data_IF_507279885599
#
_entry.id   IF_507279885599
#
_cell.length_a   1.000
_cell.length_b   1.000
_cell.length_c   1.000
_cell.angle_alpha   90.00
_cell.angle_beta   90.00
_cell.angle_gamma   90.00
#
_symmetry.space_group_name_H-M   'P 1'
#
loop_
_entity.id
_entity.type
_entity.pdbx_description
1 polymer ?
#
# COMPACT_ATOMS: atom_id res chain seq x y z
N UNK A 1 20.58 -15.41 -2.79
CA UNK A 1 19.36 -13.98 -3.33
C UNK A 1 20.99 -12.86 -3.73
N UNK A 2 20.79 -12.63 -4.63
CA UNK A 2 21.23 -11.87 -5.66
C UNK A 2 20.55 -10.20 -4.91
N UNK A 3 22.27 -9.59 -5.17
CA UNK A 3 22.18 -7.44 -4.82
C UNK A 3 21.10 -7.03 -5.70
N UNK A 4 20.19 -6.88 -5.36
CA UNK A 4 18.70 -5.92 -6.47
C UNK A 4 19.02 -4.16 -5.78
N UNK A 5 20.37 -3.69 -5.29
CA UNK A 5 19.93 -2.80 -5.23
C UNK A 5 20.23 -1.68 -6.70
N UNK A 6 20.57 -2.66 -7.67
CA UNK A 6 20.21 -1.59 -9.15
C UNK A 6 18.83 -1.29 -9.80
N UNK A 7 17.68 -1.78 -8.50
CA UNK A 7 16.59 -1.82 -8.87
C UNK A 7 16.01 -0.29 -8.44
N UNK A 8 16.90 0.62 -7.89
CA UNK A 8 16.53 1.71 -6.67
C UNK A 8 17.32 2.54 -7.31
N UNK A 9 16.87 4.02 -6.99
CA UNK A 9 17.76 5.52 -7.31
C UNK A 9 18.44 6.00 -6.15
N UNK A 10 18.85 5.01 -4.93
CA UNK A 10 19.61 5.47 -3.38
C UNK A 10 20.89 6.13 -3.82
N UNK A 11 21.39 7.17 -3.39
CA UNK A 11 22.25 7.81 -3.16
C UNK A 11 23.20 6.66 -3.19
N UNK A 12 24.72 6.77 -4.12
CA UNK A 12 25.40 5.68 -3.89
C UNK A 12 26.19 5.47 -2.78
N UNK A 13 26.51 6.62 -2.13
CA UNK A 13 27.34 7.24 -1.08
C UNK A 13 26.66 6.83 0.27
N UNK A 14 25.11 6.53 0.36
CA UNK A 14 24.57 6.62 1.33
C UNK A 14 23.71 4.83 1.79
N UNK A 15 24.41 4.43 3.15
CA UNK A 15 24.19 3.32 3.59
C UNK A 15 22.81 3.30 4.52
N UNK A 16 21.57 3.13 3.58
CA UNK A 16 20.36 3.38 3.69
C UNK A 16 19.94 2.07 4.63
N UNK A 17 19.83 2.17 6.02
CA UNK A 17 19.71 0.76 7.22
C UNK A 17 17.95 1.32 7.37
N UNK A 18 17.29 2.28 7.38
CA UNK A 18 15.90 2.71 7.82
C UNK A 18 14.90 2.38 7.00
N UNK A 19 14.83 1.45 6.39
CA UNK A 19 13.24 0.39 5.32
C UNK A 19 12.37 0.56 6.29
N UNK A 20 12.36 0.19 7.47
CA UNK A 20 11.16 0.43 8.69
C UNK A 20 10.32 1.36 8.56
N UNK A 21 11.53 2.65 8.48
CA UNK A 21 10.62 3.75 8.83
C UNK A 21 9.96 4.38 6.74
N UNK A 22 11.01 4.16 5.89
CA UNK A 22 10.23 4.50 4.43
C UNK A 22 11.38 3.27 3.63
N UNK A 23 10.39 2.62 2.77
CA UNK A 23 11.57 1.75 1.94
C UNK A 23 11.68 2.60 0.87
N UNK A 24 13.27 2.61 0.16
CA UNK A 24 13.00 3.54 -1.21
C UNK A 24 12.56 2.61 -2.34
N UNK A 25 11.88 3.62 -3.14
CA UNK A 25 10.76 3.43 -4.40
C UNK A 25 12.00 3.05 -5.63
N UNK A 26 11.44 1.66 -5.73
CA UNK A 26 11.29 0.86 -7.18
C UNK A 26 11.71 1.81 -8.10
N UNK A 27 12.51 1.96 -8.94
CA UNK A 27 12.78 2.74 -10.56
C UNK A 27 11.48 1.93 -11.29
N UNK A 28 10.92 0.85 -10.85
CA UNK A 28 9.44 0.41 -11.96
C UNK A 28 8.20 1.08 -11.73
N UNK A 29 8.37 1.63 -10.25
CA UNK A 29 7.32 2.08 -9.49
C UNK A 29 7.27 3.43 -10.19
N UNK A 30 8.25 4.24 -10.09
CA UNK A 30 8.63 6.02 -10.05
C UNK A 30 8.12 5.94 -11.33
N UNK A 31 8.49 5.06 -12.47
CA UNK A 31 7.93 4.81 -13.95
C UNK A 31 6.21 5.03 -14.08
N UNK A 32 5.78 3.74 -12.98
CA UNK A 32 4.38 3.83 -13.13
C UNK A 32 3.65 5.26 -12.55
N UNK A 33 4.53 5.45 -11.34
CA UNK A 33 3.85 7.19 -10.94
C UNK A 33 3.79 7.83 -11.89
N UNK A 34 4.89 8.25 -12.46
CA UNK A 34 5.10 9.44 -13.89
C UNK A 34 4.06 9.17 -15.20
N UNK A 35 3.97 8.08 -15.59
CA UNK A 35 2.86 7.70 -16.33
C UNK A 35 1.69 7.71 -15.89
N UNK A 36 1.41 7.60 -14.93
CA UNK A 36 -0.57 7.76 -13.90
C UNK A 36 -0.29 9.30 -14.10
N UNK A 37 0.54 10.04 -13.53
CA UNK A 37 0.87 11.92 -13.98
C UNK A 37 0.04 12.30 -15.17
N UNK A 38 0.85 11.78 -15.97
CA UNK A 38 0.97 12.01 -17.64
C UNK A 38 -0.23 12.06 -17.99
N UNK A 39 -1.13 10.70 -17.52
CA UNK A 39 -2.74 10.13 -17.92
C UNK A 39 -3.37 10.97 -17.16
N UNK A 40 -3.68 11.59 -16.12
CA UNK A 40 -3.93 12.53 -15.57
C UNK A 40 -4.16 13.84 -16.12
N UNK A 41 -2.89 14.48 -17.19
CA UNK A 41 -3.42 15.46 -17.41
C UNK A 41 -4.80 15.79 -18.68
N UNK A 42 -5.07 14.41 -19.06
CA UNK A 42 -5.96 14.62 -19.61
C UNK A 42 -7.32 13.56 -19.74
N UNK A 43 -8.03 14.23 -18.58
CA UNK A 43 -8.85 13.35 -17.94
C UNK A 43 -9.99 12.24 -18.42
N UNK A 44 -10.51 13.28 -19.26
CA UNK A 44 -11.76 13.06 -20.47
C UNK A 44 -10.96 12.02 -21.55
N UNK A 45 -9.79 11.23 -21.25
CA UNK A 45 -9.72 9.48 -21.73
C UNK A 45 -9.47 8.74 -20.75
N UNK A 46 -9.85 9.14 -19.39
CA UNK A 46 -10.05 8.23 -18.64
C UNK A 46 -11.20 7.30 -18.43
N UNK A 47 -11.53 6.65 -18.39
CA UNK A 47 -12.97 5.23 -18.94
C UNK A 47 -13.19 4.57 -17.49
N UNK A 48 -14.48 4.34 -17.55
CA UNK A 48 -15.41 3.91 -15.75
C UNK A 48 -13.96 2.55 -15.85
N UNK A 49 -13.77 2.17 -16.30
CA UNK A 49 -12.97 0.73 -16.31
C UNK A 49 -11.69 0.92 -15.77
N UNK A 50 -11.01 2.39 -15.74
CA UNK A 50 -9.63 2.38 -15.86
C UNK A 50 -9.32 2.86 -14.49
N UNK A 51 -10.73 2.82 -13.64
CA UNK A 51 -10.46 2.91 -12.01
C UNK A 51 -10.77 1.49 -11.04
N UNK A 52 -10.96 0.61 -11.97
CA UNK A 52 -11.05 -0.75 -11.11
C UNK A 52 -9.58 -1.36 -11.81
N UNK A 53 -9.70 -1.55 -12.85
CA UNK A 53 -8.55 -2.82 -13.59
C UNK A 53 -7.61 -2.77 -13.30
N UNK A 54 -6.85 -1.51 -12.89
CA UNK A 54 -5.33 -1.88 -12.33
C UNK A 54 -5.49 -2.01 -10.48
N UNK A 55 -6.76 -1.71 -9.61
CA UNK A 55 -6.63 -2.44 -8.54
C UNK A 55 -7.11 -3.57 -8.08
N UNK A 56 -7.72 -4.13 -9.43
CA UNK A 56 -8.23 -5.65 -9.32
C UNK A 56 -6.91 -6.37 -9.48
N UNK A 57 -5.59 -6.09 -9.88
CA UNK A 57 -4.17 -6.58 -10.42
C UNK A 57 -3.93 -6.59 -9.26
N UNK A 58 -4.01 -5.13 -8.26
CA UNK A 58 -3.27 -4.85 -7.12
C UNK A 58 -3.66 -5.95 -6.29
N UNK A 59 -4.95 -6.13 -6.18
CA UNK A 59 -5.32 -6.99 -5.15
C UNK A 59 -4.65 -8.64 -5.17
N UNK A 60 -5.55 -8.77 -6.58
CA UNK A 60 -4.92 -10.31 -6.77
C UNK A 60 -3.52 -10.62 -6.44
N UNK A 61 -2.39 -9.52 -6.94
CA UNK A 61 -0.84 -9.71 -6.30
C UNK A 61 -0.42 -9.50 -4.95
N UNK A 62 -1.26 -8.89 -3.97
CA UNK A 62 -1.17 -9.19 -2.80
C UNK A 62 -1.88 -9.94 -2.15
N UNK A 63 -2.90 -10.49 -2.60
CA UNK A 63 -3.77 -11.62 -2.16
C UNK A 63 -2.65 -12.68 -2.18
N UNK A 64 -1.69 -13.08 -3.11
CA UNK A 64 -0.55 -13.88 -3.51
C UNK A 64 0.51 -14.28 -2.46
N UNK A 65 0.98 -12.64 -2.39
CA UNK A 65 2.04 -12.59 -0.72
C UNK A 65 1.35 -12.47 0.40
N UNK A 66 0.28 -12.26 0.97
CA UNK A 66 -0.55 -12.68 2.32
C UNK A 66 -1.13 -13.92 1.97
N UNK A 67 -1.60 -14.65 1.38
CA UNK A 67 -2.00 -16.08 1.38
C UNK A 67 -3.49 -15.75 1.06
N UNK A 68 -3.98 -15.06 0.57
CA UNK A 68 -5.74 -14.40 0.73
C UNK A 68 -5.87 -14.16 -0.15
N UNK A 69 -7.68 -14.21 -0.67
CA UNK A 69 -8.17 -14.03 -1.83
C UNK A 69 -8.63 -12.84 -2.27
N UNK A 70 -8.68 -12.23 -3.38
CA UNK A 70 -8.34 -10.52 -3.89
C UNK A 70 -9.88 -9.68 -3.19
N UNK A 71 -10.84 -10.45 -3.16
CA UNK A 71 -12.28 -10.04 -2.69
C UNK A 71 -11.79 -9.41 -0.81
N UNK A 72 -11.12 -9.65 -0.52
CA UNK A 72 -10.42 -10.31 1.55
C UNK A 72 -9.44 -8.71 1.33
N UNK A 73 -9.12 -8.36 0.10
CA UNK A 73 -7.92 -7.03 0.25
C UNK A 73 -8.81 -5.69 -0.13
N UNK A 74 -8.46 -4.86 0.94
CA UNK A 74 -8.78 -3.25 1.18
C UNK A 74 -7.61 -2.78 0.39
N UNK A 75 -7.95 -1.75 0.11
CA UNK A 75 -6.98 -0.40 -0.85
C UNK A 75 -7.18 0.27 0.23
N UNK A 76 -6.29 0.93 1.09
CA UNK A 76 -6.33 1.87 2.13
C UNK A 76 -5.26 3.03 2.23
N UNK A 77 -5.32 4.20 2.67
CA UNK A 77 -3.63 5.25 1.76
C UNK A 77 -2.73 4.73 3.20
N UNK A 78 -3.03 4.26 4.00
CA UNK A 78 -2.35 4.25 5.26
C UNK A 78 -2.63 3.03 6.52
N UNK A 79 -1.79 2.78 7.49
CA UNK A 79 -1.94 1.37 8.69
C UNK A 79 -3.31 2.19 9.31
N UNK A 80 -2.75 3.03 10.01
CA UNK A 80 -3.97 4.32 10.42
C UNK A 80 -5.08 4.33 10.41
N UNK A 81 -5.24 4.65 9.00
CA UNK A 81 -6.68 4.89 8.60
C UNK A 81 -7.19 3.31 8.33
N UNK A 82 -6.70 1.94 8.12
CA UNK A 82 -6.95 0.67 7.84
C UNK A 82 -7.67 0.15 9.89
N UNK A 83 -7.44 0.64 10.71
CA UNK A 83 -7.38 0.56 11.75
C UNK A 83 -8.58 1.28 12.23
N UNK A 84 -8.92 2.41 11.58
CA UNK A 84 -9.94 3.16 12.26
C UNK A 84 -10.91 2.82 11.56
N UNK A 85 -10.72 2.22 10.14
CA UNK A 85 -11.72 2.16 9.28
C UNK A 85 -12.63 0.48 9.89
N UNK A 86 -11.87 -0.57 10.50
CA UNK A 86 -12.08 -1.49 11.35
C UNK A 86 -12.92 -1.25 12.78
N UNK A 87 -12.13 -0.44 13.43
CA UNK A 87 -13.05 0.23 14.69
C UNK A 87 -14.17 0.98 14.73
N UNK A 88 -14.43 1.33 13.55
CA UNK A 88 -15.25 2.42 13.62
C UNK A 88 -16.64 1.51 12.90
N UNK A 89 -16.12 0.16 12.43
CA UNK A 89 -17.53 -0.92 11.97
C UNK A 89 -17.53 -1.97 12.58
N UNK A 90 -17.12 -2.31 13.66
CA UNK A 90 -17.36 -2.93 14.69
C UNK A 90 -17.87 -3.18 16.15
N UNK A 91 -19.12 -3.50 16.35
CA UNK A 91 -19.47 -3.08 17.42
C UNK A 91 -18.86 -3.93 18.34
N UNK A 92 -18.76 -2.71 19.78
CA UNK A 92 -18.19 -3.12 21.45
C UNK A 92 -19.08 -3.85 21.79
N UNK A 93 -18.89 -4.64 22.72
CA UNK A 93 -19.81 -5.50 24.07
C UNK A 93 -20.30 -4.35 24.73
N UNK A 94 -21.19 -4.33 25.42
CA UNK A 94 -21.76 -3.42 26.50
C UNK A 94 -20.99 -3.51 27.37
N UNK A 95 -20.38 -2.95 28.29
CA UNK A 95 -19.23 -2.75 29.25
C UNK A 95 -18.42 -4.17 28.83
N UNK A 96 -17.91 -3.90 28.15
CA UNK A 96 -16.70 -4.61 27.31
C UNK A 96 -14.78 -3.73 27.77
N UNK A 97 -14.20 -4.30 27.30
CA UNK A 97 -12.56 -4.23 27.73
C UNK A 97 -12.25 -3.60 26.26
N UNK A 98 -11.55 -2.72 25.50
CA UNK A 98 -10.47 -2.68 24.71
C UNK A 98 -8.97 -2.79 25.11
N UNK A 99 -8.45 -4.13 25.16
CA UNK A 99 -7.07 -4.76 25.60
C UNK A 99 -6.24 -4.63 23.93
N UNK A 100 -4.84 -3.46 24.29
CA UNK A 100 -4.24 -3.33 23.85
C UNK A 100 -2.87 -4.09 24.41
N UNK A 101 -1.29 -3.53 23.62
CA UNK A 101 -0.48 -3.70 24.30
C UNK A 101 0.07 -2.53 24.50
N UNK A 102 1.18 -2.59 25.27
CA UNK A 102 1.85 -1.20 25.79
C UNK A 102 2.89 -1.02 24.62
N UNK A 103 2.38 0.12 24.08
CA UNK A 103 3.51 0.90 23.03
C UNK A 103 2.94 0.43 21.38
N UNK A 104 1.86 -0.02 21.47
CA UNK A 104 0.89 -0.30 20.37
C UNK A 104 0.72 0.91 19.23
N UNK A 105 1.10 0.67 18.01
CA UNK A 105 1.65 1.74 17.00
C UNK A 105 0.86 1.03 15.31
N UNK A 106 -0.44 1.43 14.92
CA UNK A 106 -0.54 3.00 14.30
C UNK A 106 -1.74 3.91 14.73
#
# INVERSE_FOLDING_TARGET
MECQKALFQLDPDVHYLNCAYQAPLLRAAEAACIEALVRARNPFRIEAKDFFEETEIVRALFGRLVNADPPNIALIPSTSYGLASVLNNIAGKSKGKAIILKDEFP
#
